data_IF_958926903608
#
_entry.id   IF_958926903608
#
_cell.length_a   1.000
_cell.length_b   1.000
_cell.length_c   1.000
_cell.angle_alpha   90.00
_cell.angle_beta   90.00
_cell.angle_gamma   90.00
#
_symmetry.space_group_name_H-M   'P 1'
#
loop_
_entity.id
_entity.type
_entity.pdbx_description
1 polymer ?
#
# COMPACT_ATOMS: atom_id res chain seq x y z
N UNK A 1 63.06 -11.84 -15.73
CA UNK A 1 63.72 -13.21 -14.68
C UNK A 1 64.38 -12.79 -13.20
N UNK A 2 63.45 -12.13 -12.43
CA UNK A 2 63.40 -11.72 -11.14
C UNK A 2 62.90 -12.05 -10.03
N UNK A 3 61.32 -12.27 -10.74
CA UNK A 3 60.07 -13.02 -9.53
C UNK A 3 59.70 -13.96 -9.46
N UNK A 4 60.80 -15.08 -9.93
CA UNK A 4 60.74 -16.74 -9.50
C UNK A 4 61.24 -17.47 -8.87
N UNK A 5 62.30 -16.42 -7.57
CA UNK A 5 63.08 -16.72 -6.31
C UNK A 5 62.80 -15.84 -5.10
N UNK A 6 61.46 -15.36 -4.94
CA UNK A 6 61.13 -14.53 -3.86
C UNK A 6 59.78 -15.41 -3.00
N UNK A 7 59.95 -16.30 -3.95
CA UNK A 7 58.41 -16.98 -3.28
C UNK A 7 58.70 -18.52 -2.60
N UNK A 8 60.05 -18.64 -2.16
CA UNK A 8 60.75 -20.27 -1.31
C UNK A 8 60.66 -19.78 -0.22
N UNK A 9 60.99 -18.38 0.61
CA UNK A 9 61.29 -18.85 1.90
C UNK A 9 59.39 -18.45 2.90
N UNK A 10 58.66 -18.16 2.55
CA UNK A 10 57.66 -17.50 3.70
C UNK A 10 57.19 -19.24 4.10
N UNK A 11 56.50 -18.96 5.60
CA UNK A 11 56.25 -19.90 6.70
C UNK A 11 54.76 -20.42 6.17
N UNK A 12 54.11 -21.29 6.16
CA UNK A 12 52.96 -21.80 5.99
C UNK A 12 51.63 -21.37 6.61
N UNK A 13 52.05 -19.82 7.31
CA UNK A 13 51.02 -19.73 8.34
C UNK A 13 50.89 -18.73 7.52
N UNK A 14 51.27 -17.62 6.53
CA UNK A 14 50.96 -16.86 5.67
C UNK A 14 49.90 -17.22 4.49
N UNK A 15 50.37 -17.92 3.63
CA UNK A 15 49.59 -18.70 2.42
C UNK A 15 48.16 -18.99 2.87
N UNK A 16 47.82 -19.47 4.05
CA UNK A 16 46.10 -19.70 4.20
C UNK A 16 45.82 -18.42 4.66
N UNK A 17 46.27 -17.28 4.55
CA UNK A 17 45.36 -16.09 4.30
C UNK A 17 45.26 -15.18 3.23
N UNK A 18 45.71 -15.93 2.23
CA UNK A 18 45.67 -15.05 1.01
C UNK A 18 44.45 -16.20 0.12
N UNK A 19 43.64 -17.23 0.26
CA UNK A 19 42.84 -17.70 -0.15
C UNK A 19 41.52 -17.67 0.52
N UNK A 20 41.05 -16.91 0.88
CA UNK A 20 39.41 -16.36 1.01
C UNK A 20 38.98 -15.06 -0.11
N UNK A 21 38.68 -16.37 -0.80
CA UNK A 21 37.52 -15.48 -2.24
C UNK A 21 36.87 -14.29 -1.75
N UNK A 22 37.37 -13.16 -2.61
CA UNK A 22 36.40 -12.06 -1.67
C UNK A 22 35.02 -12.16 -1.91
N UNK A 23 34.84 -13.44 -2.51
CA UNK A 23 32.91 -13.47 -3.48
C UNK A 23 32.21 -14.19 -1.77
N UNK A 24 32.66 -14.93 -1.33
CA UNK A 24 31.78 -15.44 -0.02
C UNK A 24 31.40 -14.62 1.08
N UNK A 25 30.87 -13.53 0.20
CA UNK A 25 29.89 -13.09 1.39
C UNK A 25 28.46 -13.38 0.97
N UNK A 26 27.96 -14.32 2.00
CA UNK A 26 26.49 -15.04 1.99
C UNK A 26 26.18 -13.86 2.22
N UNK A 27 25.29 -13.52 1.70
CA UNK A 27 24.03 -12.21 1.46
C UNK A 27 23.18 -13.22 2.79
N UNK A 28 23.25 -13.26 3.72
CA UNK A 28 22.53 -13.30 4.94
C UNK A 28 21.32 -12.54 4.47
N UNK A 29 20.61 -13.31 3.98
CA UNK A 29 19.38 -12.09 3.91
C UNK A 29 18.69 -11.93 5.27
N UNK A 30 18.60 -10.44 5.50
CA UNK A 30 17.92 -10.46 6.70
C UNK A 30 16.58 -10.46 7.12
N UNK A 31 17.03 -11.22 8.30
CA UNK A 31 15.29 -11.82 8.76
C UNK A 31 14.39 -10.08 9.12
N UNK A 32 13.99 -10.25 7.55
CA UNK A 32 12.51 -9.36 7.48
C UNK A 32 11.81 -9.13 8.50
N UNK A 33 11.37 -8.08 9.61
CA UNK A 33 10.48 -7.96 10.75
C UNK A 33 9.27 -8.36 10.14
N UNK A 34 8.49 -9.28 10.99
CA UNK A 34 6.93 -9.50 10.16
C UNK A 34 6.12 -8.52 11.02
N UNK A 35 5.15 -7.89 9.70
CA UNK A 35 3.96 -7.26 10.28
C UNK A 35 2.83 -7.53 9.87
N UNK A 36 1.51 -7.81 10.52
CA UNK A 36 0.11 -8.62 10.00
C UNK A 36 -0.45 -7.27 9.54
N UNK A 37 -0.46 -6.41 9.88
CA UNK A 37 -1.48 -5.11 9.45
C UNK A 37 -0.35 -4.27 8.53
N UNK A 38 -0.85 -3.66 7.43
CA UNK A 38 -0.41 -2.61 6.85
C UNK A 38 -1.20 -1.16 6.50
N UNK A 39 -0.40 -0.02 7.30
CA UNK A 39 -1.13 1.17 7.14
C UNK A 39 -0.66 2.23 5.79
N UNK A 40 -0.81 2.35 5.09
CA UNK A 40 -0.61 3.55 3.89
C UNK A 40 -1.72 4.93 4.52
N UNK A 41 -0.32 5.96 4.42
CA UNK A 41 -1.02 7.10 4.81
C UNK A 41 -0.17 8.41 4.44
N UNK A 42 -0.72 9.32 4.80
CA UNK A 42 0.33 10.93 4.74
C UNK A 42 0.93 10.97 6.10
N UNK A 43 1.45 11.87 5.97
CA UNK A 43 2.67 12.39 7.06
C UNK A 43 1.67 12.82 8.00
N UNK A 44 0.34 13.27 8.58
CA UNK A 44 -0.21 13.03 9.48
C UNK A 44 -0.29 11.55 10.52
N UNK A 45 0.18 10.90 9.78
CA UNK A 45 -0.10 9.43 10.35
C UNK A 45 0.78 8.60 10.84
N UNK A 46 2.33 9.64 11.12
CA UNK A 46 3.49 9.37 11.01
C UNK A 46 4.20 9.61 12.73
N UNK A 47 3.40 10.13 13.55
CA UNK A 47 3.50 9.89 14.94
C UNK A 47 1.94 9.84 16.13
N UNK A 48 1.35 8.00 15.10
CA UNK A 48 0.70 7.58 15.82
C UNK A 48 0.99 7.34 17.66
N UNK A 49 -0.41 7.91 17.90
CA UNK A 49 -0.30 7.66 19.75
C UNK A 49 -0.69 6.45 19.89
N UNK A 50 0.25 5.72 21.09
CA UNK A 50 0.26 4.38 21.21
C UNK A 50 1.22 3.50 20.57
N UNK A 51 1.82 3.98 19.31
CA UNK A 51 3.02 2.79 18.30
C UNK A 51 3.85 2.93 19.24
N UNK A 52 4.38 1.65 20.31
CA UNK A 52 5.21 1.34 20.39
C UNK A 52 6.90 0.22 19.54
N UNK A 53 7.65 0.17 20.52
CA UNK A 53 8.49 -0.59 19.54
C UNK A 53 8.87 -0.35 18.07
N UNK A 54 8.73 1.05 17.93
CA UNK A 54 8.87 1.79 16.46
C UNK A 54 10.71 1.72 15.69
N UNK A 55 10.75 1.05 14.88
CA UNK A 55 12.34 1.51 14.34
C UNK A 55 11.50 1.37 12.43
N UNK A 56 12.61 1.70 11.76
CA UNK A 56 12.54 2.12 10.51
C UNK A 56 13.33 0.46 9.54
N UNK A 57 12.65 0.17 8.51
CA UNK A 57 13.02 -0.71 7.43
C UNK A 57 13.13 -0.67 6.08
N UNK A 58 14.10 -0.87 5.36
CA UNK A 58 13.92 -0.47 3.98
C UNK A 58 14.07 -2.00 3.09
N UNK A 59 13.17 -1.98 2.57
CA UNK A 59 12.84 -3.09 1.94
C UNK A 59 12.69 -3.04 0.48
N UNK A 60 13.77 -4.02 0.34
CA UNK A 60 14.24 -3.90 -1.64
C UNK A 60 12.97 -4.86 -2.24
N UNK A 61 13.10 -4.71 -2.85
CA UNK A 61 12.07 -5.52 -3.92
C UNK A 61 12.50 -5.10 -5.80
N UNK A 62 11.91 -6.27 -6.18
CA UNK A 62 12.32 -6.59 -7.86
C UNK A 62 11.53 -5.58 -8.56
N UNK A 63 11.17 -4.49 -8.04
CA UNK A 63 10.19 -3.56 -8.79
C UNK A 63 10.85 -2.20 -8.43
N UNK A 64 12.01 -2.18 -7.41
CA UNK A 64 12.57 -0.84 -7.24
C UNK A 64 11.99 -0.36 -5.84
N UNK A 65 12.42 0.46 -5.45
CA UNK A 65 12.42 0.73 -4.24
C UNK A 65 10.93 1.59 -4.05
N UNK A 66 10.35 1.55 -2.98
CA UNK A 66 8.99 2.20 -2.19
C UNK A 66 9.35 3.75 -2.06
N UNK A 67 8.21 4.02 -2.03
CA UNK A 67 8.06 5.29 -1.91
C UNK A 67 8.72 5.88 -0.54
N UNK A 68 8.78 4.87 0.61
CA UNK A 68 9.71 5.83 1.45
C UNK A 68 10.54 4.29 2.72
N UNK A 69 11.32 4.64 3.61
CA UNK A 69 11.36 3.18 4.50
C UNK A 69 9.89 3.15 5.33
N UNK A 70 9.74 1.82 5.17
CA UNK A 70 8.84 1.22 6.41
C UNK A 70 9.10 1.45 8.00
N UNK A 71 7.93 2.02 8.34
CA UNK A 71 7.93 2.46 10.07
C UNK A 71 7.24 1.16 10.55
N UNK A 72 7.77 0.73 11.19
CA UNK A 72 7.35 -1.19 12.23
C UNK A 72 7.34 -0.47 13.57
N UNK A 73 6.35 -1.83 14.39
CA UNK A 73 6.07 -1.78 15.36
C UNK A 73 4.81 -2.09 16.15
N UNK A 74 4.32 -1.66 17.03
CA UNK A 74 2.99 -2.41 17.61
C UNK A 74 2.53 -1.58 18.10
N UNK A 75 1.17 -1.70 17.21
CA UNK A 75 -0.02 -0.97 17.72
C UNK A 75 -1.49 -1.63 18.36
N UNK A 76 -1.64 -1.24 19.42
CA UNK A 76 -2.84 -2.27 20.06
C UNK A 76 -2.81 -3.51 20.35
N UNK A 77 -1.59 -4.12 20.60
CA UNK A 77 -0.33 -5.33 21.10
C UNK A 77 -0.31 -6.05 19.24
N UNK A 78 -0.61 -5.40 17.88
CA UNK A 78 -0.74 -5.72 16.82
C UNK A 78 0.61 -5.13 16.03
N UNK A 79 1.57 -6.05 15.35
CA UNK A 79 2.45 -6.19 14.43
C UNK A 79 2.29 -4.99 13.37
N UNK A 80 2.50 -3.68 13.00
CA UNK A 80 1.68 -3.04 12.13
C UNK A 80 3.76 -2.75 11.30
N UNK A 81 2.76 -2.15 9.85
CA UNK A 81 4.02 -2.06 9.05
C UNK A 81 2.77 -0.23 8.55
N UNK A 82 3.97 0.77 8.66
CA UNK A 82 3.20 2.12 8.36
C UNK A 82 3.94 2.46 7.13
N UNK A 83 3.16 2.88 6.01
CA UNK A 83 4.23 3.72 4.52
C UNK A 83 3.85 5.03 4.40
N UNK A 84 4.88 5.88 4.67
CA UNK A 84 4.45 7.11 3.89
C UNK A 84 3.97 6.84 2.20
N UNK A 85 2.64 7.47 1.98
CA UNK A 85 2.58 6.92 0.38
C UNK A 85 3.47 8.09 -0.32
N UNK A 86 3.40 9.26 -0.54
CA UNK A 86 4.54 10.13 -1.16
C UNK A 86 5.98 10.29 -0.19
N UNK A 87 6.28 9.69 0.16
CA UNK A 87 7.68 9.61 1.24
C UNK A 87 7.32 10.99 2.08
N UNK A 88 8.15 11.30 3.24
CA UNK A 88 8.68 12.36 4.10
C UNK A 88 9.09 13.16 3.19
N UNK A 89 7.76 14.60 3.76
CA UNK A 89 7.88 15.88 3.27
C UNK A 89 7.10 15.69 2.03
N UNK A 90 6.23 14.34 1.19
CA UNK A 90 5.07 14.64 0.33
C UNK A 90 6.10 15.55 -0.99
N UNK A 91 6.76 14.42 -1.26
CA UNK A 91 8.01 14.27 -2.40
C UNK A 91 7.58 13.75 -3.67
N UNK A 92 6.31 12.86 -3.77
CA UNK A 92 6.30 11.72 -4.79
C UNK A 92 4.68 12.57 -5.46
N UNK A 93 4.72 12.55 -6.34
CA UNK A 93 3.36 13.22 -6.95
C UNK A 93 2.48 11.40 -7.21
N UNK A 94 1.34 11.84 -7.07
CA UNK A 94 0.46 10.31 -7.51
C UNK A 94 0.66 9.70 -8.23
N UNK A 95 1.44 9.93 -9.68
CA UNK A 95 2.02 8.81 -11.09
C UNK A 95 2.78 8.33 -11.02
N UNK A 96 4.04 9.29 -10.18
CA UNK A 96 5.46 8.89 -9.60
C UNK A 96 5.27 7.70 -8.78
N UNK A 97 4.44 7.49 -7.90
CA UNK A 97 4.42 6.08 -7.00
C UNK A 97 4.91 4.66 -7.43
N UNK A 98 6.03 4.51 -6.92
CA UNK A 98 5.96 2.98 -7.27
C UNK A 98 4.91 1.86 -6.20
N UNK A 99 3.54 2.27 -6.67
CA UNK A 99 2.44 1.13 -6.15
C UNK A 99 2.92 -0.37 -5.76
N UNK A 100 4.03 -0.80 -6.98
CA UNK A 100 3.99 -2.11 -7.44
C UNK A 100 5.18 -2.23 -5.74
N UNK A 101 6.34 -1.74 -5.90
CA UNK A 101 7.13 -1.98 -4.68
C UNK A 101 6.55 -1.60 -3.31
N UNK A 102 5.94 -0.63 -3.26
CA UNK A 102 4.86 -0.56 -1.79
C UNK A 102 4.21 -1.57 -1.54
N UNK A 103 3.96 -2.36 -1.97
CA UNK A 103 2.69 -3.81 -2.27
C UNK A 103 3.44 -4.55 -2.24
N UNK A 104 4.43 -5.05 -2.87
CA UNK A 104 5.73 -5.92 -2.88
C UNK A 104 6.12 -6.10 -1.42
N UNK A 105 6.63 -4.88 -1.31
CA UNK A 105 7.54 -4.67 0.30
C UNK A 105 6.66 -5.08 1.38
N UNK A 106 4.98 -4.49 1.37
CA UNK A 106 3.93 -5.07 2.36
C UNK A 106 4.07 -6.47 2.46
N UNK A 107 3.80 -7.35 0.88
CA UNK A 107 4.10 -8.31 1.19
C UNK A 107 5.12 -9.68 2.15
N UNK A 108 5.93 -8.69 1.25
CA UNK A 108 7.25 -9.09 2.00
C UNK A 108 7.48 -8.82 3.35
N UNK A 109 7.30 -8.07 4.01
CA UNK A 109 6.68 -7.88 5.60
C UNK A 109 6.04 -8.93 6.23
N UNK A 110 5.40 -9.49 5.37
CA UNK A 110 4.15 -10.77 5.95
C UNK A 110 2.77 -10.39 6.01
N UNK A 111 2.72 -8.86 5.37
CA UNK A 111 1.10 -7.86 5.88
C UNK A 111 -0.06 -8.69 4.93
N UNK A 112 -1.08 -8.98 5.78
CA UNK A 112 -2.19 -9.98 5.15
C UNK A 112 -3.56 -8.75 5.25
N UNK A 113 -3.56 -7.33 5.75
CA UNK A 113 -4.43 -6.66 5.59
C UNK A 113 -3.61 -5.21 5.26
N UNK A 114 -4.63 -4.41 4.54
CA UNK A 114 -3.88 -2.77 4.13
C UNK A 114 -5.22 -2.16 4.96
N UNK A 115 -5.01 -1.29 5.47
CA UNK A 115 -6.12 -0.07 5.89
C UNK A 115 -5.39 1.33 5.10
N UNK A 116 -5.47 1.75 3.90
CA UNK A 116 -5.35 2.99 3.52
C UNK A 116 -5.53 4.21 3.62
N UNK A 117 -5.32 5.03 4.22
CA UNK A 117 -5.93 6.41 4.55
C UNK A 117 -5.57 7.29 3.20
N UNK A 118 -6.66 8.35 3.26
CA UNK A 118 -6.32 9.26 1.85
C UNK A 118 -7.78 10.14 1.88
N UNK A 119 -7.02 12.16 1.56
CA UNK A 119 -7.51 13.10 1.56
C UNK A 119 -8.65 12.79 0.48
N UNK A 120 -9.75 13.14 0.25
CA UNK A 120 -10.23 13.15 -1.08
C UNK A 120 -11.44 14.31 -1.06
N UNK A 121 -11.97 14.27 -2.03
CA UNK A 121 -12.71 15.55 -2.27
C UNK A 121 -14.43 14.61 -2.27
N UNK A 122 -15.19 15.49 -2.05
CA UNK A 122 -16.93 14.57 -2.28
C UNK A 122 -17.36 15.13 -3.15
N UNK A 123 -18.29 14.03 -3.86
CA UNK A 123 -18.96 14.55 -4.82
C UNK A 123 -20.26 14.13 -4.30
N UNK A 124 -20.85 14.06 -3.77
CA UNK A 124 -22.29 14.12 -2.71
C UNK A 124 -22.41 15.30 -1.34
N UNK A 125 -23.50 15.76 -1.35
CA UNK A 125 -24.10 16.77 -0.52
C UNK A 125 -24.11 15.82 0.94
N UNK A 126 -24.39 14.96 0.90
CA UNK A 126 -24.14 14.30 2.23
C UNK A 126 -22.82 13.23 2.73
N UNK A 127 -21.91 13.33 2.34
CA UNK A 127 -20.24 13.57 2.50
C UNK A 127 -19.93 14.93 2.79
N UNK A 128 -19.99 15.11 4.19
CA UNK A 128 -19.48 16.61 4.33
C UNK A 128 -17.88 16.58 5.07
N UNK A 129 -17.32 17.99 4.80
CA UNK A 129 -15.48 18.00 5.26
C UNK A 129 -15.95 17.39 6.45
N UNK A 130 -14.53 16.75 6.89
CA UNK A 130 -14.45 15.68 8.02
C UNK A 130 -15.09 14.86 8.22
N UNK A 131 -16.66 14.27 7.18
CA UNK A 131 -16.77 12.64 7.41
C UNK A 131 -15.45 12.02 6.48
N UNK A 132 -15.83 10.83 7.31
CA UNK A 132 -15.17 9.59 6.37
C UNK A 132 -16.10 9.27 5.39
N UNK A 133 -15.47 8.45 4.14
CA UNK A 133 -16.24 7.32 3.45
C UNK A 133 -15.37 6.35 3.23
N UNK A 134 -16.19 5.00 3.63
CA UNK A 134 -15.24 3.91 3.39
C UNK A 134 -15.89 2.86 2.11
N UNK A 135 -15.27 3.30 1.02
CA UNK A 135 -15.45 2.93 -0.05
C UNK A 135 -15.78 1.34 -0.80
N UNK A 136 -16.79 1.46 -1.44
CA UNK A 136 -16.69 -0.29 -1.86
C UNK A 136 -16.19 -0.64 -3.05
N UNK A 137 -16.19 0.29 -3.96
CA UNK A 137 -16.04 0.67 -5.20
C UNK A 137 -15.25 1.40 -5.80
N UNK A 138 -15.33 1.20 -7.28
CA UNK A 138 -13.56 2.44 -7.55
C UNK A 138 -14.36 2.57 -9.38
N UNK A 139 -13.97 3.72 -9.80
CA UNK A 139 -13.66 4.29 -11.44
C UNK A 139 -12.20 4.44 -11.00
N UNK A 140 -11.67 4.02 -12.49
CA UNK A 140 -10.11 4.61 -12.87
C UNK A 140 -10.53 5.36 -13.64
N UNK A 141 -9.97 6.62 -13.59
CA UNK A 141 -9.64 7.70 -14.63
C UNK A 141 -8.35 8.23 -14.42
N UNK A 142 -7.14 7.02 -14.25
CA UNK A 142 -5.76 6.68 -14.26
C UNK A 142 -5.67 6.75 -16.09
N UNK A 143 -4.36 7.22 -16.36
CA UNK A 143 -4.03 6.74 -18.25
C UNK A 143 -2.46 6.17 -18.17
N UNK A 144 -1.53 6.73 -16.79
CA UNK A 144 0.06 6.20 -16.93
C UNK A 144 0.17 5.47 -15.91
N UNK A 145 -0.25 4.91 -15.09
CA UNK A 145 -0.13 4.04 -14.24
C UNK A 145 0.29 2.62 -14.19
N UNK A 146 1.46 2.11 -13.53
CA UNK A 146 1.82 0.71 -13.86
C UNK A 146 0.69 -0.07 -12.82
N UNK A 147 -0.39 -0.78 -13.24
CA UNK A 147 -1.46 -1.42 -11.53
C UNK A 147 -1.51 -2.63 -11.73
N UNK A 148 -0.81 -3.81 -12.52
CA UNK A 148 -0.19 -4.69 -12.08
C UNK A 148 0.78 -5.49 -12.05
N UNK A 149 0.93 -6.61 -11.39
CA UNK A 149 2.24 -7.41 -11.19
C UNK A 149 2.25 -8.10 -12.88
N UNK A 150 1.74 -9.09 -13.25
CA UNK A 150 1.35 -9.30 -14.36
C UNK A 150 2.40 -8.97 -15.77
N UNK A 151 3.19 -9.27 -16.39
CA UNK A 151 4.25 -9.05 -17.41
C UNK A 151 5.14 -9.73 -17.68
N UNK A 152 6.18 -9.38 -18.19
CA UNK A 152 7.05 -9.78 -18.40
C UNK A 152 7.31 -11.11 -18.74
N UNK A 153 6.07 -12.23 -19.55
CA UNK A 153 6.04 -12.96 -20.29
C UNK A 153 4.58 -13.87 -19.35
N UNK A 154 4.41 -13.23 -18.44
CA UNK A 154 2.88 -13.86 -18.03
C UNK A 154 1.82 -12.99 -17.80
N UNK A 155 0.94 -13.48 -18.40
CA UNK A 155 -0.33 -13.38 -18.71
C UNK A 155 -1.28 -13.68 -17.17
N UNK A 156 -2.16 -12.69 -16.56
CA UNK A 156 -2.80 -13.67 -15.52
C UNK A 156 -3.92 -12.29 -15.31
N UNK A 157 -5.00 -12.84 -14.46
CA UNK A 157 -6.17 -12.14 -14.34
C UNK A 157 -6.95 -12.15 -12.90
N UNK A 158 -7.09 -11.79 -12.19
CA UNK A 158 -7.72 -11.53 -10.95
C UNK A 158 -9.18 -11.26 -10.74
N UNK A 159 -10.24 -11.97 -10.23
CA UNK A 159 -11.78 -11.12 -10.22
C UNK A 159 -11.47 -9.88 -8.92
N UNK A 160 -12.16 -8.75 -9.73
CA UNK A 160 -11.67 -7.62 -8.87
C UNK A 160 -13.58 -6.65 -9.18
N UNK A 161 -14.47 -7.59 -9.12
CA UNK A 161 -15.78 -7.14 -8.86
C UNK A 161 -16.03 -6.68 -7.96
N UNK A 162 -15.95 -6.88 -6.99
CA UNK A 162 -15.74 -6.38 -4.89
C UNK A 162 -13.97 -6.11 -5.11
N UNK A 163 -13.56 -4.90 -5.24
CA UNK A 163 -12.41 -4.31 -5.39
C UNK A 163 -12.11 -4.40 -3.74
N UNK A 164 -12.62 -4.30 -2.96
CA UNK A 164 -12.53 -3.77 -1.69
C UNK A 164 -12.74 -5.02 -0.35
N UNK A 165 -11.83 -5.28 0.38
CA UNK A 165 -12.12 -6.44 1.29
C UNK A 165 -13.30 -5.89 2.39
N UNK A 166 -14.56 -6.69 2.95
CA UNK A 166 -15.73 -5.76 3.53
C UNK A 166 -15.11 -6.57 4.92
N UNK A 167 -13.91 -7.46 5.23
CA UNK A 167 -13.87 -7.83 6.98
C UNK A 167 -13.21 -6.48 7.22
N UNK A 168 -12.15 -6.02 6.26
CA UNK A 168 -11.09 -4.40 6.55
C UNK A 168 -12.14 -3.50 6.66
N UNK A 169 -13.34 -3.30 5.54
CA UNK A 169 -14.01 -2.07 5.43
C UNK A 169 -14.65 -2.10 6.68
N UNK A 170 -15.44 -3.22 7.09
CA UNK A 170 -16.78 -3.29 8.48
C UNK A 170 -15.76 -2.65 9.28
N UNK A 171 -14.47 -3.43 9.33
CA UNK A 171 -13.44 -3.12 10.79
C UNK A 171 -13.45 -1.44 11.11
N UNK A 172 -13.31 -1.06 9.84
CA UNK A 172 -13.05 0.87 9.43
C UNK A 172 -14.42 1.41 10.25
N UNK A 173 -15.33 0.96 9.77
CA UNK A 173 -16.75 1.74 10.18
C UNK A 173 -16.85 1.51 11.30
N UNK A 174 -16.80 0.25 12.07
CA UNK A 174 -16.62 -0.01 13.17
C UNK A 174 -16.16 1.17 14.07
N UNK A 175 -14.76 1.06 13.57
CA UNK A 175 -13.94 1.89 14.09
C UNK A 175 -14.05 3.55 14.15
N UNK A 176 -14.76 4.28 13.40
CA UNK A 176 -15.42 5.02 13.15
C UNK A 176 -16.14 5.58 14.08
N UNK A 177 -17.62 4.69 14.35
CA UNK A 177 -18.41 4.28 14.86
C UNK A 177 -17.70 4.72 16.71
N UNK A 178 -17.18 3.91 16.82
CA UNK A 178 -16.35 3.60 17.90
C UNK A 178 -15.53 4.81 18.62
N UNK A 179 -14.88 5.70 17.73
CA UNK A 179 -14.42 6.96 18.17
C UNK A 179 -15.11 8.12 17.99
N UNK A 180 -16.21 8.04 17.71
CA UNK A 180 -17.10 9.57 17.51
C UNK A 180 -17.09 10.06 15.89
N UNK A 181 -16.03 9.68 15.69
CA UNK A 181 -16.08 10.06 13.62
C UNK A 181 -17.26 9.51 13.21
N UNK A 182 -18.22 10.36 12.03
CA UNK A 182 -19.03 10.05 10.85
C UNK A 182 -18.37 9.11 10.26
N UNK A 183 -18.82 8.26 9.86
CA UNK A 183 -17.94 6.92 8.84
C UNK A 183 -19.14 6.36 8.29
N UNK A 184 -19.02 6.93 7.25
CA UNK A 184 -20.11 6.26 6.40
C UNK A 184 -19.31 4.96 5.11
N UNK A 185 -20.04 3.83 5.28
CA UNK A 185 -19.77 2.42 4.70
C UNK A 185 -20.14 2.52 3.11
N UNK A 186 -19.60 1.91 1.98
CA UNK A 186 -20.05 1.51 0.62
C UNK A 186 -19.46 3.20 -0.20
N UNK A 187 -19.98 2.99 -1.14
CA UNK A 187 -20.16 4.49 -2.15
C UNK A 187 -18.63 3.78 -3.30
N UNK A 188 -18.72 4.85 -4.16
CA UNK A 188 -17.58 4.55 -5.58
C UNK A 188 -16.90 6.17 -5.30
N UNK A 189 -15.54 5.10 -5.00
CA UNK A 189 -14.22 5.90 -5.57
C UNK A 189 -13.81 6.62 -6.64
N UNK A 190 -13.88 7.71 -7.28
CA UNK A 190 -13.08 8.27 -8.83
C UNK A 190 -11.34 7.71 -8.00
N UNK A 191 -11.22 7.60 -8.90
CA UNK A 191 -9.52 7.51 -9.13
C UNK A 191 -9.23 8.15 -10.30
N UNK A 192 -8.66 9.57 -9.97
CA UNK A 192 -8.11 10.51 -11.14
C UNK A 192 -6.91 10.58 -11.07
N UNK A 193 -6.10 11.06 -12.31
CA UNK A 193 -4.77 10.92 -12.67
C UNK A 193 -3.78 12.13 -11.76
N UNK A 194 -4.26 13.34 -11.76
CA UNK A 194 -3.70 14.37 -11.03
C UNK A 194 -2.26 14.83 -11.66
N UNK A 195 -1.44 15.70 -11.42
CA UNK A 195 -1.52 16.33 -10.31
C UNK A 195 -2.81 17.32 -10.22
N UNK A 196 -3.28 18.00 -11.41
CA UNK A 196 -4.13 18.76 -11.19
C UNK A 196 -5.83 18.12 -10.55
N UNK A 197 -6.23 19.05 -10.24
CA UNK A 197 -7.90 18.59 -9.33
C UNK A 197 -8.52 18.95 -10.40
N UNK A 198 -10.06 18.14 -10.10
CA UNK A 198 -11.04 18.15 -11.56
C UNK A 198 -11.48 19.44 -12.06
N UNK A 199 -11.87 19.68 -13.08
CA UNK A 199 -12.66 20.72 -13.36
C UNK A 199 -14.09 20.58 -13.28
N UNK A 200 -14.87 21.41 -13.42
CA UNK A 200 -16.39 21.54 -13.14
C UNK A 200 -16.80 20.60 -13.93
N UNK A 201 -16.50 20.38 -15.04
CA UNK A 201 -17.22 19.55 -16.31
C UNK A 201 -16.99 18.48 -15.65
N UNK A 202 -15.52 17.72 -15.14
CA UNK A 202 -15.44 16.46 -14.47
C UNK A 202 -16.17 16.58 -13.46
N UNK A 203 -16.01 17.17 -12.56
CA UNK A 203 -16.96 17.23 -11.59
C UNK A 203 -17.99 16.76 -11.61
N UNK A 204 -18.89 17.59 -12.66
CA UNK A 204 -20.13 17.05 -12.50
C UNK A 204 -20.63 15.98 -13.89
N UNK A 205 -19.75 15.42 -14.12
CA UNK A 205 -19.55 14.07 -15.14
C UNK A 205 -19.55 12.92 -13.83
N UNK A 206 -18.65 13.03 -12.69
CA UNK A 206 -18.60 11.59 -12.13
C UNK A 206 -19.69 12.24 -11.76
N UNK A 207 -20.46 13.00 -10.65
CA UNK A 207 -21.48 13.41 -10.10
C UNK A 207 -22.45 12.57 -10.37
N UNK A 208 -22.54 12.89 -12.30
CA UNK A 208 -24.26 12.23 -12.85
C UNK A 208 -23.73 10.60 -13.07
N UNK A 209 -23.11 9.84 -12.54
CA UNK A 209 -22.17 8.86 -12.83
C UNK A 209 -22.44 8.00 -11.44
N UNK A 210 -22.71 9.08 -10.47
CA UNK A 210 -23.43 8.61 -8.94
C UNK A 210 -21.90 8.22 -8.38
N UNK A 211 -21.19 8.87 -8.49
CA UNK A 211 -19.52 8.58 -7.28
C UNK A 211 -19.81 9.34 -6.47
N UNK A 212 -18.92 9.05 -5.35
CA UNK A 212 -19.22 9.48 -3.98
C UNK A 212 -18.52 10.49 -3.49
N UNK A 213 -16.97 9.90 -3.75
CA UNK A 213 -15.96 10.71 -3.79
C UNK A 213 -14.65 10.70 -4.32
N UNK A 214 -14.20 11.37 -4.87
CA UNK A 214 -12.90 11.60 -5.73
C UNK A 214 -11.68 11.67 -5.15
N UNK A 215 -10.12 10.93 -5.69
CA UNK A 215 -9.13 11.12 -4.88
C UNK A 215 -7.84 10.81 -6.04
N UNK A 216 -6.87 10.22 -5.65
CA UNK A 216 -5.96 10.05 -6.80
C UNK A 216 -5.20 8.55 -6.41
N UNK A 217 -4.92 7.99 -5.68
CA UNK A 217 -4.16 7.11 -4.98
C UNK A 217 -4.36 5.41 -4.78
N UNK A 218 -6.01 5.18 -4.54
CA UNK A 218 -6.14 4.07 -3.95
C UNK A 218 -6.72 3.11 -4.66
N UNK A 219 -6.71 3.26 -6.04
CA UNK A 219 -7.11 2.03 -6.98
C UNK A 219 -5.97 1.44 -7.11
N UNK A 220 -5.22 1.86 -7.72
CA UNK A 220 -3.89 1.18 -7.81
C UNK A 220 -2.64 0.17 -6.59
N UNK A 221 -3.12 0.61 -5.49
CA UNK A 221 -3.45 0.29 -4.30
C UNK A 221 -4.05 -1.03 -3.92
N UNK A 222 -5.10 -0.67 -4.44
CA UNK A 222 -6.91 -2.04 -4.71
C UNK A 222 -5.89 -2.75 -5.11
N UNK A 223 -5.54 -2.54 -6.81
CA UNK A 223 -5.27 -3.33 -7.51
C UNK A 223 -4.50 -4.55 -7.02
N UNK A 224 -3.20 -3.73 -6.74
CA UNK A 224 -2.12 -4.59 -6.67
C UNK A 224 -1.96 -5.36 -5.17
N UNK A 225 -3.12 -4.60 -3.89
CA UNK A 225 -2.64 -5.74 -2.71
C UNK A 225 -4.33 -6.94 -3.44
N UNK A 226 -5.21 -6.96 -4.32
CA UNK A 226 -5.43 -8.21 -5.08
C UNK A 226 -4.60 -9.15 -5.60
N UNK A 227 -3.95 -8.65 -6.03
CA UNK A 227 -2.92 -9.16 -7.05
C UNK A 227 -1.77 -10.02 -5.92
N UNK A 228 -1.08 -9.35 -5.01
CA UNK A 228 -0.65 -9.93 -4.42
C UNK A 228 -1.56 -10.62 -2.98
N UNK A 229 -2.64 -10.75 -2.92
CA UNK A 229 -3.69 -11.41 -1.69
C UNK A 229 -3.63 -10.89 -0.15
N UNK A 230 -3.75 -9.80 -0.43
CA UNK A 230 -3.70 -8.61 0.31
C UNK A 230 -5.13 -8.17 0.70
N UNK A 231 -5.18 -8.18 1.84
CA UNK A 231 -7.11 -7.27 2.08
C UNK A 231 -7.17 -5.99 2.26
N UNK A 232 -7.20 -5.41 1.49
CA UNK A 232 -7.56 -4.26 1.41
C UNK A 232 -8.71 -3.07 1.70
N UNK A 233 -8.88 -1.98 1.98
CA UNK A 233 -9.52 -1.42 2.57
C UNK A 233 -9.25 0.37 3.02
N UNK A 234 -9.72 1.11 1.60
CA UNK A 234 -9.83 2.98 2.20
C UNK A 234 -10.61 3.43 3.13
N UNK A 235 -9.98 4.50 4.21
CA UNK A 235 -10.82 5.28 4.78
C UNK A 235 -10.52 6.57 3.54
N UNK A 236 -11.75 7.16 3.67
CA UNK A 236 -11.70 7.91 2.53
C UNK A 236 -12.11 9.20 3.59
N UNK A 237 -10.88 10.34 3.62
CA UNK A 237 -11.35 11.54 4.83
C UNK A 237 -11.62 12.48 3.73
N UNK A 238 -12.89 13.30 4.25
CA UNK A 238 -13.45 14.28 2.73
C UNK A 238 -13.02 15.50 3.89
N UNK A 239 -12.44 16.35 2.91
CA UNK A 239 -11.60 17.91 3.16
C UNK A 239 -12.39 18.87 2.29
N UNK A 240 -13.55 18.82 1.30
CA UNK A 240 -13.84 19.55 0.59
C UNK A 240 -15.02 18.77 0.11
N UNK A 241 -15.98 19.44 -0.83
CA UNK A 241 -17.41 19.48 -1.99
C UNK A 241 -16.46 19.50 -3.63
N UNK A 242 -15.46 19.36 -3.75
CA UNK A 242 -14.55 19.48 -5.07
C UNK A 242 -15.21 20.45 -5.57
N UNK A 243 -14.65 21.10 -7.00
CA UNK A 243 -15.45 22.20 -7.54
C UNK A 243 -16.82 21.98 -7.83
N UNK A 244 -17.87 21.32 -7.95
CA UNK A 244 -18.91 21.34 -8.03
C UNK A 244 -19.87 22.24 -7.39
N UNK A 245 -19.78 22.14 -6.26
CA UNK A 245 -20.69 23.04 -5.31
C UNK A 245 -20.68 24.48 -5.55
N UNK A 246 -21.67 25.15 -6.05
CA UNK A 246 -21.73 26.34 -6.31
C UNK A 246 -22.33 27.20 -4.71
N UNK A 247 -21.95 28.52 -4.84
CA UNK A 247 -22.22 29.64 -3.53
C UNK A 247 -20.76 28.94 -2.59
N UNK A 248 -20.17 28.25 -2.59
CA UNK A 248 -18.66 28.31 -1.58
C UNK A 248 -17.68 29.06 -2.56
N UNK A 249 -17.39 30.16 -2.18
CA UNK A 249 -16.01 31.17 -2.40
C UNK A 249 -14.61 29.47 -2.79
N UNK A 250 -14.27 29.82 -3.73
CA UNK A 250 -13.53 28.76 -3.95
C UNK A 250 -13.11 28.64 -2.52
N UNK A 251 -12.84 27.13 -2.18
CA UNK A 251 -12.41 27.07 -0.27
C UNK A 251 -11.03 27.54 -0.34
N UNK A 252 -10.66 28.08 0.64
CA UNK A 252 -9.41 28.70 0.58
C UNK A 252 -8.44 27.29 0.79
N UNK A 253 -6.84 27.50 0.49
CA UNK A 253 -5.90 26.83 1.13
C UNK A 253 -5.92 26.26 2.61
N UNK A 254 -6.05 27.15 3.09
CA UNK A 254 -6.05 27.71 4.51
C UNK A 254 -7.14 26.71 5.13
N UNK A 255 -7.97 27.33 4.84
CA UNK A 255 -9.22 25.88 5.09
C UNK A 255 -9.64 24.70 4.70
N UNK A 256 -8.50 24.00 3.92
CA UNK A 256 -8.05 22.39 3.43
C UNK A 256 -7.40 22.21 4.19
N UNK A 257 -6.53 23.22 4.84
CA UNK A 257 -5.07 22.56 5.58
C UNK A 257 -6.12 22.11 7.02
N UNK A 258 -6.65 23.16 7.61
CA UNK A 258 -7.29 22.96 8.84
C UNK A 258 -8.13 21.91 8.95
N UNK A 259 -8.98 21.40 7.78
CA UNK A 259 -10.07 20.46 7.36
C UNK A 259 -8.84 18.93 7.33
N UNK A 260 -7.90 19.39 6.86
CA UNK A 260 -6.61 17.65 6.94
C UNK A 260 -5.73 17.77 8.27
N UNK A 261 -5.81 18.67 9.34
CA UNK A 261 -5.55 18.53 10.33
C UNK A 261 -6.38 17.66 10.91
N UNK A 262 -7.09 18.16 11.11
CA UNK A 262 -8.28 17.62 11.86
C UNK A 262 -8.83 16.27 11.35
N UNK A 263 -8.97 15.97 10.09
CA UNK A 263 -8.95 14.57 9.56
C UNK A 263 -7.33 13.83 10.15
N UNK A 264 -6.32 14.10 9.96
CA UNK A 264 -5.35 13.46 10.54
C UNK A 264 -5.35 13.07 11.52
N UNK A 265 -6.18 13.89 12.67
CA UNK A 265 -6.01 13.72 14.24
C UNK A 265 -7.37 12.26 14.26
N UNK A 266 -8.17 12.82 13.51
CA UNK A 266 -9.44 12.18 13.71
C UNK A 266 -9.02 10.28 12.90
N UNK A 267 -8.08 10.33 11.74
CA UNK A 267 -7.84 8.83 11.06
C UNK A 267 -7.02 8.64 12.69
N UNK A 268 -5.83 8.91 12.98
CA UNK A 268 -5.33 8.18 13.69
C UNK A 268 -5.96 7.27 14.98
N UNK A 269 -6.95 7.81 15.46
CA UNK A 269 -7.65 7.24 16.19
C UNK A 269 -8.79 6.37 15.55
N UNK A 270 -9.40 6.28 14.78
CA UNK A 270 -10.07 5.37 13.33
C UNK A 270 -8.99 4.14 13.22
N UNK A 271 -7.77 4.69 12.60
CA UNK A 271 -6.78 3.95 12.15
C UNK A 271 -6.29 2.44 13.45
N UNK A 272 -6.10 3.17 14.96
CA UNK A 272 -5.61 2.56 16.18
C UNK A 272 -7.31 1.57 16.40
N UNK A 273 -8.41 2.37 16.51
CA UNK A 273 -9.30 1.63 16.74
C UNK A 273 -9.79 0.13 15.50
N UNK A 274 -9.56 0.55 14.00
CA UNK A 274 -9.26 -0.54 13.05
C UNK A 274 -8.36 -1.59 13.63
N UNK A 275 -7.40 -0.85 13.56
CA UNK A 275 -6.18 -2.10 14.24
C UNK A 275 -6.88 -3.29 15.02
N UNK A 276 -7.46 -2.40 16.28
CA UNK A 276 -7.34 -3.28 17.42
C UNK A 276 -8.99 -4.50 17.22
N UNK A 277 -10.02 -3.94 16.63
CA UNK A 277 -10.81 -4.59 16.00
C UNK A 277 -10.92 -5.94 14.68
N UNK A 278 -9.93 -5.37 13.73
CA UNK A 278 -9.21 -6.32 13.03
C UNK A 278 -9.57 -8.17 13.54
N UNK A 279 -9.81 -8.59 12.93
CA UNK A 279 -9.60 -10.25 13.33
C UNK A 279 -8.09 -10.64 13.29
N UNK A 280 -7.28 -11.18 14.07
CA UNK A 280 -6.26 -11.75 14.27
C UNK A 280 -5.74 -12.62 12.93
N UNK A 281 -4.73 -12.95 12.07
CA UNK A 281 -4.76 -14.03 11.48
C UNK A 281 -4.12 -15.50 11.67
N UNK A 282 -3.05 -15.22 13.29
CA UNK A 282 -3.13 -16.06 14.02
C UNK A 282 -4.16 -17.02 14.62
N UNK A 283 -5.08 -16.37 14.87
CA UNK A 283 -6.00 -16.82 15.46
C UNK A 283 -7.35 -17.46 14.35
N UNK A 284 -7.59 -16.41 13.63
CA UNK A 284 -8.61 -16.89 12.26
C UNK A 284 -8.04 -17.01 10.76
N UNK A 285 -8.07 -18.02 10.44
CA UNK A 285 -7.71 -18.26 8.79
C UNK A 285 -8.62 -16.53 8.51
N UNK A 286 -7.84 -16.78 7.48
CA UNK A 286 -8.99 -15.44 6.37
C UNK A 286 -9.87 -16.22 5.31
N UNK A 287 -10.88 -16.02 5.55
CA UNK A 287 -12.01 -17.01 4.94
C UNK A 287 -12.57 -15.88 4.05
N UNK A 288 -12.45 -14.62 3.51
CA UNK A 288 -12.08 -13.74 2.77
C UNK A 288 -11.83 -14.10 1.37
N UNK A 289 -12.52 -13.91 -0.14
CA UNK A 289 -12.07 -14.19 -0.84
C UNK A 289 -10.52 -13.53 -1.92
N UNK A 290 -10.36 -12.48 -1.06
CA UNK A 290 -8.94 -11.88 -1.32
C UNK A 290 -7.46 -13.01 -0.63
N UNK A 291 -7.84 -13.82 0.25
CA UNK A 291 -6.79 -14.83 0.31
C UNK A 291 -5.95 -15.63 -0.36
N UNK A 292 -6.88 -15.73 -1.57
CA UNK A 292 -6.61 -16.89 -2.64
C UNK A 292 -7.14 -15.89 -4.15
N UNK A 293 -6.97 -14.88 -4.13
CA UNK A 293 -7.82 -14.17 -5.31
C UNK A 293 -6.77 -14.42 -6.70
N UNK A 294 -5.42 -15.37 -6.06
CA UNK A 294 -4.21 -15.44 -7.57
C UNK A 294 -4.01 -16.84 -7.53
N UNK A 295 -4.87 -17.85 -6.79
CA UNK A 295 -4.75 -19.16 -6.73
C UNK A 295 -4.86 -19.40 -8.92
N UNK A 296 -5.91 -18.89 -9.24
CA UNK A 296 -6.05 -19.86 -10.90
C UNK A 296 -6.18 -18.26 -11.84
N UNK A 297 -5.11 -17.63 -11.56
CA UNK A 297 -5.16 -16.16 -12.07
C UNK A 297 -4.12 -16.46 -13.47
N UNK A 298 -2.77 -17.09 -13.46
CA UNK A 298 -2.02 -17.39 -14.18
C UNK A 298 -2.69 -17.67 -15.50
N UNK A 299 -2.59 -17.49 -17.04
CA UNK A 299 -3.10 -17.96 -18.24
C UNK A 299 -2.15 -18.65 -19.13
N UNK A 300 -0.65 -18.18 -18.27
CA UNK A 300 0.37 -18.64 -18.95
C UNK A 300 0.81 -19.92 -18.98
N UNK A 301 1.00 -20.64 -20.30
CA UNK A 301 1.19 -22.15 -19.93
C UNK A 301 2.90 -22.08 -19.08
N UNK A 302 3.01 -23.36 -18.54
CA UNK A 302 4.10 -22.91 -17.14
C UNK A 302 5.70 -22.85 -17.58
N UNK A 303 5.68 -24.04 -18.81
CA UNK A 303 6.99 -24.06 -19.61
C UNK A 303 7.11 -23.17 -20.37
N UNK A 304 6.59 -21.62 -20.82
CA UNK A 304 6.37 -20.71 -21.59
C UNK A 304 6.75 -19.98 -20.63
N UNK A 305 6.72 -19.57 -19.31
CA UNK A 305 6.82 -18.70 -18.23
C UNK A 305 8.68 -18.32 -17.66
N UNK A 306 8.97 -17.07 -18.86
CA UNK A 306 10.58 -16.54 -18.23
C UNK A 306 10.93 -17.32 -16.85
N UNK A 307 12.56 -17.78 -16.73
CA UNK A 307 12.94 -17.89 -15.68
C UNK A 307 12.96 -16.93 -14.30
N UNK A 308 13.32 -15.65 -15.05
CA UNK A 308 13.26 -14.37 -14.19
C UNK A 308 12.21 -13.85 -13.94
N UNK A 309 11.01 -13.90 -14.75
CA UNK A 309 9.62 -13.72 -14.53
C UNK A 309 9.49 -14.61 -13.32
N UNK A 310 9.33 -16.16 -13.03
CA UNK A 310 9.15 -16.57 -11.73
C UNK A 310 9.79 -16.82 -10.49
N UNK A 311 11.03 -15.88 -10.59
CA UNK A 311 11.88 -15.55 -9.85
C UNK A 311 11.59 -14.58 -9.16
N UNK A 312 11.13 -12.95 -9.96
CA UNK A 312 10.32 -11.66 -9.55
C UNK A 312 9.23 -11.87 -8.93
N UNK A 313 8.74 -12.43 -9.03
CA UNK A 313 6.93 -13.22 -8.66
C UNK A 313 6.99 -14.54 -7.99
N UNK A 314 7.77 -14.91 -7.14
CA UNK A 314 7.94 -15.84 -6.22
C UNK A 314 7.17 -15.83 -5.18
N UNK A 315 7.22 -14.61 -4.69
CA UNK A 315 6.72 -14.00 -3.49
C UNK A 315 4.83 -13.84 -3.53
N UNK A 316 4.70 -13.78 -4.78
CA UNK A 316 3.70 -13.75 -5.02
C UNK A 316 2.51 -14.58 -5.15
N UNK A 317 2.92 -15.35 -6.13
CA UNK A 317 2.63 -16.53 -6.97
C UNK A 317 3.21 -17.68 -6.76
N UNK A 318 4.56 -18.13 -6.11
CA UNK A 318 4.75 -19.65 -6.18
C UNK A 318 4.52 -20.44 -5.32
N UNK A 319 3.66 -20.51 -4.36
CA UNK A 319 2.93 -21.26 -3.54
C UNK A 319 2.11 -22.07 -4.46
N UNK A 320 1.57 -21.89 -5.64
CA UNK A 320 0.54 -21.94 -6.44
C UNK A 320 0.96 -23.05 -7.51
N UNK A 321 2.29 -22.36 -8.17
CA UNK A 321 3.17 -22.64 -9.10
C UNK A 321 4.47 -23.73 -8.77
N UNK A 322 4.82 -24.11 -7.70
CA UNK A 322 6.39 -24.27 -7.15
C UNK A 322 7.53 -23.72 -7.97
N UNK A 323 7.32 -22.68 -7.63
CA UNK A 323 8.52 -21.61 -8.27
C UNK A 323 9.61 -21.58 -6.96
#
# INVERSE_FOLDING_TARGET
>A
MLLHFMLRSMPALILRRLKRDPFEGSSKEKDVSHAEIGIIGGSGLYSMPGFTNVHEERVDTPFGAPSDAFVLGELEGRRVAFLARHGRGHRILPSELNFRANIYAMKKLGVERIVSVSAVGSLKEEHKPTDFVIPDQFIDRTFHRVSTFFGDGIVGHVAFGDPVCSTVAKAAAAACKAVGVVGKPGGTYICMEGPQFSTKAESNLYRSWGADVIGMTNLQEAKLAREAEICYATIAMVTDYDCWREGHDSVTIEEIVAVLHRNADNACKVVKAAVAAMPSTSEVARTCACATAAKFAILTQQDAIPQAAKEKLRLLFGKYHGW
#
